data_IF_625940022067
#
_entry.id   IF_625940022067
#
_cell.length_a   1.000
_cell.length_b   1.000
_cell.length_c   1.000
_cell.angle_alpha   90.00
_cell.angle_beta   90.00
_cell.angle_gamma   90.00
#
_symmetry.space_group_name_H-M   'P 1'
#
loop_
_entity.id
_entity.type
_entity.pdbx_description
1 polymer ?
#
# COMPACT_ATOMS: atom_id res chain seq x y z
N UNK A 1 -0.81 -25.45 -55.39
CA UNK A 1 -0.01 -23.99 -54.27
C UNK A 1 -0.84 -23.47 -52.87
N UNK A 2 -1.02 -24.07 -52.11
CA UNK A 2 -1.15 -23.11 -50.98
C UNK A 2 -0.45 -23.57 -49.70
N UNK A 3 0.44 -22.79 -49.06
CA UNK A 3 1.14 -22.58 -48.12
C UNK A 3 0.64 -23.15 -46.86
N UNK A 4 1.47 -24.36 -46.34
CA UNK A 4 0.81 -24.09 -45.16
C UNK A 4 2.08 -23.63 -44.38
N UNK A 5 1.67 -22.24 -43.12
CA UNK A 5 3.01 -21.51 -42.90
C UNK A 5 3.09 -22.45 -41.57
N UNK A 6 4.09 -23.26 -41.06
CA UNK A 6 4.71 -23.75 -40.10
C UNK A 6 5.39 -22.89 -39.56
N UNK A 7 4.82 -22.27 -38.01
CA UNK A 7 5.50 -21.22 -37.21
C UNK A 7 6.20 -21.95 -36.32
N UNK A 8 7.47 -21.74 -36.35
CA UNK A 8 8.66 -22.50 -35.80
C UNK A 8 8.28 -21.74 -34.79
N UNK A 9 8.21 -22.01 -33.28
CA UNK A 9 8.68 -21.65 -32.01
C UNK A 9 10.27 -21.57 -32.02
N UNK A 10 10.66 -20.84 -32.45
CA UNK A 10 12.45 -20.71 -31.91
C UNK A 10 12.88 -20.27 -30.48
N UNK A 11 12.74 -21.44 -29.68
CA UNK A 11 13.14 -21.49 -28.33
C UNK A 11 14.82 -20.92 -27.94
N UNK A 12 14.66 -19.76 -28.11
CA UNK A 12 16.43 -19.50 -27.75
C UNK A 12 17.04 -20.09 -26.59
N UNK A 13 17.92 -20.34 -26.41
CA UNK A 13 18.67 -21.13 -25.20
C UNK A 13 19.05 -19.69 -24.19
N UNK A 14 18.22 -19.55 -23.36
CA UNK A 14 18.30 -18.35 -22.65
C UNK A 14 19.58 -18.59 -21.80
N UNK A 15 20.67 -17.83 -21.85
CA UNK A 15 21.58 -17.63 -21.02
C UNK A 15 20.69 -16.14 -19.87
N UNK A 16 20.08 -17.09 -19.21
CA UNK A 16 19.06 -15.89 -18.13
C UNK A 16 20.01 -15.76 -17.12
N UNK A 17 19.74 -15.01 -16.82
CA UNK A 17 20.34 -13.70 -15.42
C UNK A 17 19.47 -13.78 -14.09
N UNK A 18 18.38 -15.24 -14.58
CA UNK A 18 17.47 -15.32 -13.28
C UNK A 18 18.10 -16.37 -12.47
N UNK A 19 18.73 -16.26 -11.35
CA UNK A 19 19.07 -17.34 -10.23
C UNK A 19 17.81 -18.81 -10.41
N UNK A 20 17.60 -19.75 -11.11
CA UNK A 20 16.87 -20.75 -10.67
C UNK A 20 17.26 -21.51 -9.37
N UNK A 21 16.89 -21.61 -8.77
CA UNK A 21 17.06 -22.95 -7.04
C UNK A 21 16.00 -24.33 -7.49
N UNK A 22 16.19 -25.44 -7.40
CA UNK A 22 15.63 -26.18 -7.24
C UNK A 22 15.96 -27.14 -5.76
N UNK A 23 15.07 -27.14 -4.86
CA UNK A 23 15.03 -27.91 -3.50
C UNK A 23 14.51 -29.20 -3.74
N UNK A 24 15.31 -29.93 -2.91
CA UNK A 24 15.15 -31.36 -2.33
C UNK A 24 13.76 -31.23 -1.27
N UNK A 25 12.66 -31.84 -0.93
CA UNK A 25 11.61 -31.55 0.26
C UNK A 25 12.45 -32.60 1.11
N UNK A 26 13.06 -33.60 0.54
CA UNK A 26 13.29 -34.96 1.89
C UNK A 26 14.63 -35.08 1.95
N UNK A 27 15.70 -34.38 1.11
CA UNK A 27 17.38 -34.63 1.22
C UNK A 27 17.39 -35.76 0.50
N UNK A 28 16.71 -36.37 -1.06
CA UNK A 28 16.95 -37.26 -1.19
C UNK A 28 17.43 -36.32 -2.64
N UNK A 29 17.49 -37.82 -3.86
CA UNK A 29 17.57 -37.13 -5.22
C UNK A 29 16.22 -36.78 -5.64
N UNK A 30 16.51 -35.56 -6.51
CA UNK A 30 15.22 -34.31 -6.57
C UNK A 30 14.50 -35.21 -7.19
N UNK A 31 13.18 -34.85 -6.93
CA UNK A 31 11.83 -35.64 -7.56
C UNK A 31 10.68 -34.76 -8.43
N UNK A 32 10.92 -35.74 -9.37
CA UNK A 32 10.24 -35.27 -10.78
C UNK A 32 11.37 -34.55 -11.83
N UNK A 33 10.61 -34.39 -13.11
CA UNK A 33 11.50 -34.02 -14.24
C UNK A 33 11.47 -32.35 -14.57
N UNK A 34 12.41 -31.96 -15.26
CA UNK A 34 11.87 -31.01 -15.96
C UNK A 34 11.17 -30.13 -16.50
N UNK A 35 10.22 -29.00 -15.80
CA UNK A 35 9.07 -28.76 -16.56
C UNK A 35 9.54 -27.08 -16.91
N UNK A 36 9.13 -26.43 -18.11
CA UNK A 36 9.03 -25.27 -18.30
C UNK A 36 7.39 -24.90 -17.63
N UNK A 37 7.19 -23.55 -16.57
CA UNK A 37 5.80 -22.80 -17.26
C UNK A 37 6.02 -21.75 -17.36
N UNK A 38 5.14 -21.30 -18.23
CA UNK A 38 4.48 -19.71 -19.16
C UNK A 38 3.69 -19.81 -17.98
N UNK A 39 3.56 -18.41 -17.08
CA UNK A 39 3.34 -17.67 -15.98
C UNK A 39 2.63 -16.01 -16.49
N UNK A 40 1.36 -15.91 -16.33
CA UNK A 40 0.70 -14.95 -16.58
C UNK A 40 0.42 -14.01 -15.58
N UNK A 41 0.66 -12.90 -15.66
CA UNK A 41 -0.09 -12.46 -14.08
C UNK A 41 -0.33 -10.45 -14.47
N UNK A 42 -1.77 -10.94 -13.94
CA UNK A 42 -2.42 -9.75 -13.78
C UNK A 42 -2.75 -9.19 -12.70
N UNK A 43 -3.15 -8.48 -12.72
CA UNK A 43 -3.43 -7.37 -11.36
C UNK A 43 -4.63 -6.98 -11.29
N UNK A 44 -5.86 -7.56 -11.18
CA UNK A 44 -7.22 -7.07 -11.17
C UNK A 44 -7.61 -6.81 -13.15
N UNK A 45 -8.57 -6.53 -13.81
CA UNK A 45 -8.73 -6.28 -14.83
C UNK A 45 -8.99 -5.07 -15.14
N UNK A 46 -8.36 -5.06 -16.16
CA UNK A 46 -8.03 -3.09 -17.50
C UNK A 46 -8.68 -3.11 -18.21
N UNK A 47 -9.90 -1.81 -18.10
CA UNK A 47 -10.24 -1.05 -19.15
C UNK A 47 -9.45 0.59 -19.10
N UNK A 48 -10.22 1.35 -19.99
CA UNK A 48 -10.06 3.04 -19.43
C UNK A 48 -11.34 4.32 -19.90
N UNK A 49 -11.99 4.59 -19.32
CA UNK A 49 -12.18 5.95 -19.21
C UNK A 49 -11.79 7.45 -19.09
N UNK A 50 -12.49 8.38 -19.79
CA UNK A 50 -12.48 9.84 -19.92
C UNK A 50 -13.14 10.16 -18.47
N UNK A 51 -12.13 11.16 -17.75
CA UNK A 51 -12.97 12.23 -17.29
C UNK A 51 -12.32 12.43 -15.79
N UNK A 52 -11.38 12.02 -15.29
CA UNK A 52 -10.17 12.67 -14.23
C UNK A 52 -8.60 12.46 -14.36
N UNK A 53 -8.57 13.55 -14.18
CA UNK A 53 -7.06 14.56 -14.50
C UNK A 53 -6.22 13.32 -13.87
N UNK A 54 -5.26 12.78 -14.94
CA UNK A 54 -4.27 11.98 -14.46
C UNK A 54 -3.18 12.96 -14.00
N UNK A 55 -2.82 13.21 -12.81
CA UNK A 55 -1.23 13.66 -12.20
C UNK A 55 -0.32 13.49 -12.91
N UNK A 56 0.02 12.58 -13.22
CA UNK A 56 1.39 12.50 -14.39
C UNK A 56 1.51 11.21 -15.24
N UNK A 57 0.24 10.61 -15.34
CA UNK A 57 0.43 9.11 -16.49
C UNK A 57 0.82 7.76 -16.28
N UNK A 58 1.48 8.07 -14.45
CA UNK A 58 2.29 6.85 -14.12
C UNK A 58 1.16 6.16 -13.22
N UNK A 59 1.31 4.75 -13.75
CA UNK A 59 0.33 3.73 -12.97
C UNK A 59 1.11 3.00 -12.18
N UNK A 60 0.09 2.76 -10.51
CA UNK A 60 0.49 2.17 -9.73
C UNK A 60 0.96 0.65 -9.64
N UNK A 61 0.61 0.11 -10.90
CA UNK A 61 0.12 -1.34 -11.27
C UNK A 61 1.85 -1.74 -12.24
N UNK A 62 2.73 -1.18 -11.69
CA UNK A 62 4.17 -1.47 -12.44
C UNK A 62 4.83 -2.55 -12.56
N UNK A 63 5.03 -3.88 -12.70
CA UNK A 63 5.48 -4.76 -11.92
C UNK A 63 6.70 -4.81 -12.55
N UNK A 64 8.23 -4.56 -11.79
CA UNK A 64 9.23 -4.88 -12.47
C UNK A 64 10.24 -5.81 -12.27
N UNK A 65 9.86 -6.30 -11.16
CA UNK A 65 10.60 -8.05 -10.88
C UNK A 65 9.46 -8.61 -9.97
N UNK A 66 9.92 -9.67 -9.94
CA UNK A 66 8.99 -10.97 -9.10
C UNK A 66 9.98 -12.22 -8.71
N UNK A 67 9.43 -12.23 -7.06
CA UNK A 67 10.00 -13.58 -6.64
C UNK A 67 8.77 -14.82 -7.26
N UNK A 68 9.13 -15.75 -7.31
CA UNK A 68 8.46 -16.73 -8.07
C UNK A 68 8.51 -18.71 -7.20
N UNK A 69 7.63 -18.84 -6.50
CA UNK A 69 8.24 -20.21 -5.67
C UNK A 69 7.09 -21.04 -6.26
N UNK A 70 7.56 -22.34 -7.00
CA UNK A 70 6.43 -23.67 -7.08
C UNK A 70 6.46 -24.58 -6.18
N UNK A 71 5.14 -25.10 -6.17
CA UNK A 71 4.64 -25.99 -4.84
C UNK A 71 4.71 -27.12 -5.10
N UNK A 72 4.67 -28.57 -5.05
CA UNK A 72 4.05 -29.95 -5.00
C UNK A 72 2.58 -29.71 -4.20
N UNK A 73 1.94 -30.73 -4.81
CA UNK A 73 0.55 -31.16 -3.34
C UNK A 73 0.56 -31.67 -2.00
N UNK A 74 1.89 -31.64 -1.52
CA UNK A 74 2.21 -31.09 -0.08
C UNK A 74 2.59 -30.22 0.26
N UNK A 75 2.45 -28.94 -0.11
CA UNK A 75 3.01 -27.54 0.23
C UNK A 75 4.35 -27.60 0.08
N UNK A 76 5.02 -28.59 -0.15
CA UNK A 76 6.39 -28.09 -0.34
C UNK A 76 7.05 -27.27 -1.31
N UNK A 77 8.02 -26.48 -1.70
CA UNK A 77 8.64 -25.69 -2.71
C UNK A 77 9.79 -26.28 -3.11
N UNK A 78 9.28 -26.52 -4.41
CA UNK A 78 10.52 -27.53 -5.66
C UNK A 78 11.39 -26.54 -6.08
N UNK A 79 11.11 -25.34 -6.37
CA UNK A 79 11.34 -24.68 -6.84
C UNK A 79 11.40 -23.50 -6.99
N UNK A 80 12.55 -21.99 -6.51
CA UNK A 80 12.09 -20.72 -6.39
C UNK A 80 12.98 -19.67 -7.53
N UNK A 81 12.56 -18.56 -7.72
CA UNK A 81 13.24 -18.03 -9.18
C UNK A 81 12.82 -16.56 -8.34
N UNK A 82 13.97 -15.53 -8.62
CA UNK A 82 14.04 -13.84 -9.08
C UNK A 82 13.71 -14.00 -10.76
N UNK A 83 13.24 -13.05 -11.01
CA UNK A 83 12.78 -12.84 -12.58
C UNK A 83 12.86 -11.71 -12.27
N UNK A 84 13.78 -11.10 -13.08
CA UNK A 84 13.87 -9.55 -13.79
C UNK A 84 14.21 -9.05 -14.93
N UNK A 85 13.75 -7.84 -15.88
CA UNK A 85 14.22 -7.56 -16.74
C UNK A 85 13.56 -7.70 -17.94
N UNK A 86 15.24 -8.15 -19.14
CA UNK A 86 14.69 -9.21 -19.96
C UNK A 86 13.90 -10.62 -19.90
N UNK A 87 13.74 -11.19 -18.95
CA UNK A 87 13.19 -12.52 -18.68
C UNK A 87 11.41 -11.97 -18.07
N UNK A 88 11.13 -10.94 -17.99
CA UNK A 88 9.45 -10.22 -17.57
C UNK A 88 9.47 -9.17 -18.64
N UNK A 89 8.51 -9.77 -19.04
CA UNK A 89 7.81 -9.46 -20.38
C UNK A 89 6.36 -8.99 -20.64
N UNK A 90 5.81 -7.29 -21.35
CA UNK A 90 4.48 -7.03 -21.36
C UNK A 90 3.73 -8.18 -22.33
N UNK A 91 3.10 -8.62 -21.62
CA UNK A 91 1.79 -9.60 -22.49
C UNK A 91 1.18 -8.49 -23.63
N UNK A 92 1.41 -8.44 -24.82
CA UNK A 92 0.81 -8.28 -26.02
C UNK A 92 -0.23 -8.62 -26.53
N UNK A 93 -1.02 -9.19 -25.74
CA UNK A 93 -2.66 -9.76 -25.81
C UNK A 93 -2.93 -9.00 -24.91
N UNK A 94 -2.93 -8.89 -23.50
CA UNK A 94 -3.81 -8.26 -22.56
C UNK A 94 -2.83 -7.26 -21.39
N UNK A 95 -3.04 -5.80 -21.82
CA UNK A 95 -2.57 -4.55 -21.70
C UNK A 95 -2.83 -4.17 -19.82
N UNK A 96 -1.36 -4.00 -19.30
CA UNK A 96 -1.17 -4.22 -18.16
C UNK A 96 -0.46 -5.75 -17.03
N UNK A 97 -0.73 -6.75 -18.06
CA UNK A 97 -0.65 -7.95 -17.40
C UNK A 97 1.14 -8.25 -18.41
N UNK A 98 1.89 -9.14 -17.01
CA UNK A 98 2.88 -9.37 -17.12
C UNK A 98 3.35 -11.39 -17.80
N UNK A 99 4.38 -11.18 -18.38
CA UNK A 99 4.98 -13.28 -18.47
C UNK A 99 5.84 -13.34 -18.37
N UNK A 100 6.39 -14.45 -18.01
CA UNK A 100 7.70 -15.16 -17.96
C UNK A 100 7.17 -16.71 -18.12
N UNK A 101 8.85 -16.89 -18.11
CA UNK A 101 8.63 -18.17 -18.50
C UNK A 101 10.13 -19.17 -17.58
N UNK A 102 9.35 -19.33 -16.60
CA UNK A 102 9.77 -20.25 -15.47
C UNK A 102 10.26 -21.79 -15.40
N UNK A 103 11.85 -22.50 -14.87
CA UNK A 103 11.74 -23.63 -14.71
C UNK A 103 11.22 -24.34 -13.27
N UNK A 104 10.87 -25.36 -12.82
CA UNK A 104 10.25 -26.21 -12.48
C UNK A 104 10.38 -27.87 -12.58
N UNK A 105 9.39 -28.19 -11.84
CA UNK A 105 9.71 -29.70 -11.67
C UNK A 105 8.29 -29.92 -11.96
N UNK A 106 7.97 -31.47 -12.62
CA UNK A 106 6.69 -32.27 -13.19
C UNK A 106 5.90 -32.57 -11.85
N UNK A 107 6.26 -32.15 -10.61
CA UNK A 107 5.65 -32.45 -9.10
C UNK A 107 4.92 -31.12 -9.08
N UNK A 108 5.45 -29.95 -9.24
CA UNK A 108 4.34 -29.23 -8.81
C UNK A 108 3.05 -28.48 -9.63
N UNK A 109 1.94 -28.20 -8.85
CA UNK A 109 0.62 -28.05 -8.52
C UNK A 109 0.51 -26.82 -8.37
N UNK A 110 1.29 -25.73 -8.23
CA UNK A 110 1.18 -24.66 -7.90
C UNK A 110 2.01 -23.26 -7.74
N UNK A 111 1.82 -22.37 -7.95
CA UNK A 111 2.98 -21.65 -7.49
C UNK A 111 2.49 -20.00 -6.77
N UNK A 112 2.96 -19.59 -6.12
CA UNK A 112 2.98 -18.43 -5.39
C UNK A 112 3.99 -17.36 -5.96
N UNK A 113 3.53 -15.82 -6.03
CA UNK A 113 4.45 -14.92 -6.93
C UNK A 113 4.40 -14.05 -5.44
N UNK A 114 5.45 -13.14 -5.95
CA UNK A 114 5.68 -11.91 -5.02
C UNK A 114 6.15 -10.69 -6.01
N UNK A 115 5.35 -9.73 -6.27
CA UNK A 115 6.40 -8.79 -6.98
C UNK A 115 6.78 -7.50 -6.72
N UNK A 116 7.93 -6.81 -7.33
CA UNK A 116 8.17 -5.69 -6.56
C UNK A 116 9.37 -5.51 -5.17
N UNK A 117 9.99 -6.64 -4.77
CA UNK A 117 10.77 -7.03 -4.01
C UNK A 117 12.18 -5.98 -4.33
N UNK A 118 12.30 -5.92 -5.86
CA UNK A 118 13.80 -5.12 -6.15
C UNK A 118 15.09 -5.65 -6.07
N UNK A 119 14.89 -6.88 -5.28
CA UNK A 119 16.40 -7.98 -5.15
C UNK A 119 15.67 -9.84 -4.90
N UNK A 120 16.74 -10.27 -5.33
CA UNK A 120 16.77 -12.05 -4.93
C UNK A 120 16.72 -11.55 -3.77
N UNK A 121 15.42 -12.09 -2.81
CA UNK A 121 15.98 -12.91 -1.09
C UNK A 121 15.69 -13.90 -1.18
N UNK A 122 15.86 -15.18 -1.70
CA UNK A 122 15.78 -16.39 -1.99
C UNK A 122 16.87 -17.56 -1.59
N UNK A 123 17.89 -16.80 -1.91
CA UNK A 123 19.47 -17.18 -1.74
C UNK A 123 20.04 -17.54 0.00
N UNK A 124 20.40 -18.40 0.25
CA UNK A 124 20.85 -18.90 1.87
C UNK A 124 21.34 -17.47 2.26
N UNK A 125 19.94 -17.84 3.75
CA UNK A 125 20.38 -16.95 4.85
C UNK A 125 19.71 -15.73 4.53
N UNK A 126 18.97 -15.57 3.24
CA UNK A 126 17.86 -14.34 2.79
C UNK A 126 16.66 -14.86 3.65
N UNK A 127 15.67 -13.79 3.51
CA UNK A 127 14.36 -13.74 4.75
C UNK A 127 13.22 -14.84 3.26
N UNK A 128 13.71 -15.03 2.21
CA UNK A 128 12.54 -15.85 1.04
C UNK A 128 13.44 -16.98 1.06
N UNK A 129 14.75 -17.82 2.20
CA UNK A 129 15.40 -18.72 1.79
C UNK A 129 14.57 -19.57 2.68
N UNK A 130 13.06 -20.39 1.95
CA UNK A 130 12.24 -21.33 2.74
C UNK A 130 12.14 -22.23 1.88
N UNK A 131 11.32 -23.70 2.39
CA UNK A 131 11.42 -24.77 2.38
C UNK A 131 9.85 -25.03 2.02
N UNK A 132 8.79 -24.38 2.63
CA UNK A 132 7.24 -24.83 2.61
C UNK A 132 5.99 -23.70 2.09
N UNK A 133 5.20 -23.77 1.87
CA UNK A 133 3.86 -22.48 2.14
C UNK A 133 3.86 -21.64 3.48
N UNK A 134 3.98 -22.81 4.74
CA UNK A 134 3.70 -22.43 6.18
C UNK A 134 5.01 -21.30 6.45
N UNK A 135 5.77 -21.63 5.63
CA UNK A 135 7.53 -20.99 6.26
C UNK A 135 7.32 -19.68 5.43
N UNK A 136 7.06 -19.50 4.26
CA UNK A 136 6.78 -18.09 3.43
C UNK A 136 5.69 -17.51 3.48
N UNK A 137 4.46 -18.00 4.00
CA UNK A 137 3.30 -17.35 4.67
C UNK A 137 3.75 -16.47 5.75
N UNK A 138 4.74 -17.33 6.29
CA UNK A 138 5.05 -16.59 7.57
C UNK A 138 6.15 -15.90 7.89
N UNK A 139 6.96 -15.34 6.73
CA UNK A 139 7.38 -14.29 5.90
C UNK A 139 7.39 -13.00 6.45
N UNK A 140 7.24 -11.66 7.55
CA UNK A 140 7.62 -10.74 7.87
C UNK A 140 7.54 -9.75 6.72
N UNK A 141 7.51 -8.84 6.28
CA UNK A 141 8.04 -7.84 5.29
C UNK A 141 7.88 -6.44 6.11
N UNK A 142 8.63 -5.36 5.79
CA UNK A 142 8.38 -4.38 6.85
C UNK A 142 8.09 -3.10 5.57
N UNK A 143 7.20 -2.52 6.15
CA UNK A 143 6.94 -1.01 5.81
C UNK A 143 7.90 0.28 5.39
N UNK A 144 8.69 0.16 6.07
CA UNK A 144 9.60 1.04 6.71
C UNK A 144 11.06 0.75 6.62
N UNK A 145 11.93 1.09 5.82
CA UNK A 145 13.08 1.30 5.98
C UNK A 145 14.22 2.04 6.33
N UNK A 146 15.45 1.58 6.94
CA UNK A 146 16.57 2.51 6.89
C UNK A 146 17.24 2.97 5.65
N UNK A 147 16.93 4.69 5.01
CA UNK A 147 17.37 5.18 4.05
C UNK A 147 19.43 5.95 4.79
N UNK A 148 19.90 5.93 3.73
CA UNK A 148 21.20 6.13 3.84
C UNK A 148 21.89 6.06 5.20
N UNK A 149 21.66 7.38 6.00
CA UNK A 149 22.38 7.30 7.50
C UNK A 149 21.45 7.74 8.33
N UNK A 150 21.44 6.62 9.23
CA UNK A 150 20.44 6.50 10.65
C UNK A 150 20.57 7.93 11.10
N UNK A 151 19.40 7.96 11.44
CA UNK A 151 17.73 6.74 11.96
C UNK A 151 16.77 7.61 10.69
N UNK A 152 17.36 8.04 9.47
CA UNK A 152 16.29 8.12 8.34
C UNK A 152 15.57 7.17 8.19
N UNK A 153 14.09 7.72 8.24
CA UNK A 153 13.14 6.08 8.03
C UNK A 153 12.32 6.55 6.81
N UNK A 154 11.90 5.80 6.01
CA UNK A 154 11.06 5.72 4.67
C UNK A 154 10.53 4.76 4.26
N UNK A 155 9.33 4.96 3.56
CA UNK A 155 8.18 3.97 3.52
C UNK A 155 8.75 3.04 1.99
N UNK A 156 9.09 1.72 2.22
CA UNK A 156 9.11 1.15 1.06
C UNK A 156 8.34 0.94 0.27
N UNK A 157 6.34 0.88 0.34
CA UNK A 157 5.50 1.34 -0.68
C UNK A 157 5.85 2.68 -1.40
N UNK A 158 5.99 3.15 -2.57
CA UNK A 158 5.78 3.78 -3.17
C UNK A 158 4.94 3.64 -4.40
N UNK A 159 4.80 4.93 -5.24
CA UNK A 159 3.52 4.89 -6.60
C UNK A 159 4.47 3.74 -7.69
N UNK A 160 5.60 3.84 -7.44
CA UNK A 160 6.48 3.22 -8.37
C UNK A 160 6.93 1.29 -7.88
N UNK A 161 6.49 1.34 -7.07
CA UNK A 161 7.17 0.66 -6.08
C UNK A 161 6.30 -0.23 -5.16
N UNK A 162 5.12 -0.62 -5.51
CA UNK A 162 4.42 -1.31 -4.51
C UNK A 162 4.12 -3.05 -4.50
N UNK A 163 4.19 -3.38 -3.20
CA UNK A 163 4.23 -4.84 -3.49
C UNK A 163 2.98 -5.37 -3.77
N UNK A 164 2.83 -6.33 -4.48
CA UNK A 164 1.88 -7.47 -4.92
C UNK A 164 2.26 -8.84 -4.37
N UNK A 165 1.52 -9.52 -4.34
CA UNK A 165 1.51 -11.19 -4.31
C UNK A 165 -0.14 -11.99 -4.78
N UNK A 166 0.75 -13.14 -5.19
CA UNK A 166 -1.06 -13.72 -5.30
C UNK A 166 -0.51 -15.22 -5.85
N UNK A 167 -1.56 -16.16 -5.65
CA UNK A 167 -1.48 -17.63 -5.86
C UNK A 167 -2.17 -18.19 -7.05
N UNK A 168 -1.74 -18.91 -7.96
CA UNK A 168 -2.26 -19.35 -8.83
C UNK A 168 -2.34 -21.05 -9.18
N UNK A 169 -3.04 -22.12 -9.55
CA UNK A 169 -2.66 -23.42 -10.27
C UNK A 169 -1.68 -23.59 -11.29
N UNK A 170 -1.23 -24.22 -11.72
CA UNK A 170 -0.34 -24.94 -12.12
C UNK A 170 -1.14 -25.89 -13.50
N UNK A 171 -1.32 -25.47 -14.69
CA UNK A 171 -2.26 -26.31 -15.76
C UNK A 171 -1.86 -27.81 -15.63
N UNK A 172 -2.59 -28.65 -16.36
CA UNK A 172 -2.12 -29.72 -16.72
C UNK A 172 -0.89 -29.32 -17.90
N UNK A 173 0.33 -30.48 -17.43
CA UNK A 173 1.34 -30.25 -18.11
C UNK A 173 0.98 -31.14 -19.47
N UNK A 174 1.94 -30.45 -20.48
CA UNK A 174 2.00 -30.96 -21.90
C UNK A 174 3.26 -31.80 -22.35
N UNK A 175 3.58 -32.87 -22.93
CA UNK A 175 4.93 -33.51 -23.17
C UNK A 175 5.24 -32.14 -24.48
N UNK A 176 7.13 -32.27 -24.44
CA UNK A 176 7.49 -31.30 -25.22
C UNK A 176 7.51 -31.83 -27.18
N UNK A 177 7.71 -31.37 -27.68
CA UNK A 177 7.80 -31.57 -29.02
C UNK A 177 8.59 -32.74 -29.33
N UNK A 178 9.85 -33.19 -28.81
CA UNK A 178 10.21 -34.52 -28.73
C UNK A 178 10.65 -34.98 -27.27
N UNK A 179 11.00 -36.51 -27.27
CA UNK A 179 11.18 -36.88 -26.02
C UNK A 179 12.93 -36.35 -25.09
N UNK A 180 13.10 -35.61 -25.65
CA UNK A 180 14.61 -34.48 -24.89
C UNK A 180 14.34 -33.23 -24.43
N UNK A 181 12.84 -32.63 -24.92
CA UNK A 181 12.14 -31.54 -24.59
C UNK A 181 11.86 -31.49 -23.36
N UNK A 182 11.60 -30.17 -22.04
CA UNK A 182 11.16 -30.43 -21.10
C UNK A 182 9.42 -30.58 -21.31
N UNK A 183 9.06 -30.58 -20.22
CA UNK A 183 7.37 -30.42 -20.23
C UNK A 183 7.31 -29.09 -20.12
N UNK A 184 5.84 -28.59 -20.36
CA UNK A 184 5.25 -27.49 -20.81
C UNK A 184 3.81 -27.48 -19.94
N UNK A 185 3.57 -26.03 -18.97
CA UNK A 185 2.73 -25.67 -18.60
C UNK A 185 2.30 -24.34 -18.70
N UNK A 186 1.57 -24.17 -18.28
CA UNK A 186 1.11 -22.80 -18.06
C UNK A 186 0.11 -22.26 -16.17
N UNK A 187 0.35 -21.21 -15.95
CA UNK A 187 0.00 -20.38 -14.75
C UNK A 187 -0.72 -19.08 -14.92
N UNK A 188 -2.00 -18.86 -14.25
CA UNK A 188 -2.15 -17.81 -14.37
C UNK A 188 -2.62 -17.05 -12.75
N UNK A 189 -1.92 -15.99 -12.28
CA UNK A 189 -2.01 -15.45 -10.99
C UNK A 189 -2.29 -14.24 -11.37
N UNK A 190 -3.13 -13.60 -10.00
CA UNK A 190 -3.80 -12.10 -9.84
C UNK A 190 -3.14 -11.95 -8.84
N UNK A 191 -2.34 -11.01 -8.85
CA UNK A 191 -1.64 -10.42 -7.88
C UNK A 191 -2.16 -9.10 -7.39
N UNK A 192 -2.18 -9.03 -5.87
CA UNK A 192 -2.98 -8.14 -5.03
C UNK A 192 -1.95 -7.21 -4.29
N UNK A 193 -2.46 -6.21 -4.09
CA UNK A 193 -1.65 -4.91 -3.43
C UNK A 193 -1.29 -5.98 -1.71
N UNK A 194 -0.47 -5.81 -1.44
CA UNK A 194 -0.51 -6.51 -0.02
C UNK A 194 -0.55 -4.66 0.94
N UNK A 195 -0.41 -3.40 0.62
CA UNK A 195 -0.86 -2.32 1.05
C UNK A 195 -1.97 -2.03 1.32
N UNK A 196 -2.66 -1.32 1.94
CA UNK A 196 -3.60 -0.49 1.53
C UNK A 196 -3.52 0.86 1.17
N UNK A 197 -4.23 1.66 0.65
CA UNK A 197 -4.22 3.41 0.15
C UNK A 197 -4.84 4.49 1.07
N UNK A 198 -4.53 5.13 2.43
CA UNK A 198 -5.39 6.14 2.63
C UNK A 198 -5.18 7.72 1.43
N UNK A 199 -6.20 7.89 1.26
CA UNK A 199 -6.15 9.53 0.54
C UNK A 199 -6.87 10.47 1.40
N UNK A 200 -6.28 11.55 1.59
CA UNK A 200 -6.57 12.52 2.10
C UNK A 200 -7.47 13.45 0.58
N UNK A 201 -8.82 12.89 0.63
CA UNK A 201 -9.33 13.41 -0.99
C UNK A 201 -9.66 14.92 -1.07
N UNK A 202 -10.16 15.43 0.38
CA UNK A 202 -10.67 16.75 0.52
C UNK A 202 -11.16 17.11 1.90
N UNK A 203 -10.36 18.38 1.93
CA UNK A 203 -11.19 19.48 2.83
C UNK A 203 -12.14 20.26 2.38
N UNK A 204 -13.32 20.38 3.26
CA UNK A 204 -14.32 21.78 2.88
C UNK A 204 -14.26 22.37 4.22
N UNK A 205 -14.15 23.72 4.03
CA UNK A 205 -14.69 24.93 5.68
C UNK A 205 -16.27 25.24 4.66
N UNK A 206 -17.39 25.06 5.74
CA UNK A 206 -18.88 25.46 5.22
C UNK A 206 -18.86 26.49 5.82
N UNK A 207 -20.18 27.05 4.65
CA UNK A 207 -20.65 28.55 5.38
C UNK A 207 -21.38 28.83 6.61
N UNK A 208 -21.35 27.58 7.73
CA UNK A 208 -21.65 27.48 9.05
C UNK A 208 -20.63 27.58 9.81
N UNK A 209 -19.67 27.58 9.37
CA UNK A 209 -17.94 27.61 10.20
C UNK A 209 -18.00 29.43 10.09
N UNK A 210 -16.87 30.15 11.28
CA UNK A 210 -16.96 31.25 11.82
C UNK A 210 -15.52 31.41 11.89
N UNK A 211 -14.93 32.52 11.69
CA UNK A 211 -13.46 32.84 11.86
C UNK A 211 -12.68 32.76 10.64
N UNK A 212 -11.76 33.76 10.76
CA UNK A 212 -11.08 34.52 9.25
C UNK A 212 -9.91 32.97 8.97
N UNK A 213 -9.76 32.17 7.65
CA UNK A 213 -8.81 31.71 7.20
C UNK A 213 -7.59 32.53 6.63
N UNK A 214 -6.75 31.86 7.38
CA UNK A 214 -5.41 32.80 6.89
C UNK A 214 -4.10 32.46 7.42
N UNK A 215 -2.92 32.13 7.47
CA UNK A 215 -1.94 32.64 8.55
C UNK A 215 -1.29 33.98 9.04
N UNK A 216 -1.59 34.62 10.16
CA UNK A 216 -1.81 35.28 11.07
C UNK A 216 -3.40 35.64 11.18
N UNK A 217 -4.28 34.91 10.70
CA UNK A 217 -5.98 34.87 11.01
C UNK A 217 -6.33 34.02 12.08
N UNK A 218 -7.30 33.98 11.96
CA UNK A 218 -8.18 32.86 12.98
C UNK A 218 -7.63 31.29 13.30
N UNK A 219 -7.62 30.79 11.80
CA UNK A 219 -6.98 29.79 11.73
C UNK A 219 -6.47 29.33 10.05
N UNK A 220 -5.54 28.53 10.45
CA UNK A 220 -4.64 27.81 9.35
C UNK A 220 -4.64 26.09 8.95
N UNK A 221 -4.85 25.58 8.25
CA UNK A 221 -4.69 24.52 8.17
C UNK A 221 -2.92 24.28 8.04
N UNK A 222 -2.34 23.17 8.45
CA UNK A 222 -0.42 23.57 8.58
C UNK A 222 -0.06 21.77 7.94
N UNK A 223 -0.63 20.84 8.45
CA UNK A 223 -0.67 19.70 7.95
C UNK A 223 -1.74 18.20 7.92
N UNK A 224 -1.24 17.41 7.24
CA UNK A 224 -1.95 16.20 7.66
C UNK A 224 -1.01 15.45 7.87
N UNK A 225 -1.12 14.13 9.05
CA UNK A 225 -0.21 12.78 9.16
C UNK A 225 -0.97 11.79 9.66
N UNK A 226 -0.35 10.80 9.70
CA UNK A 226 -0.41 9.35 10.11
C UNK A 226 -0.06 9.19 11.48
N UNK A 227 -0.77 8.11 12.73
CA UNK A 227 -0.51 7.55 13.87
C UNK A 227 -0.81 6.30 13.35
N UNK A 228 -0.50 5.75 14.42
CA UNK A 228 0.55 3.92 14.64
C UNK A 228 0.15 3.25 13.28
N UNK A 229 0.82 3.27 12.57
CA UNK A 229 0.60 2.78 11.08
C UNK A 229 1.57 2.02 11.50
N UNK A 230 0.75 0.88 11.33
CA UNK A 230 1.37 -0.47 11.20
C UNK A 230 2.44 -0.90 10.13
N UNK A 231 3.59 -1.33 10.78
CA UNK A 231 5.02 -1.56 9.72
C UNK A 231 5.38 -3.00 9.69
N UNK A 232 4.72 -3.74 9.96
CA UNK A 232 4.55 -5.19 9.15
C UNK A 232 3.36 -5.89 8.72
N UNK A 233 3.66 -6.26 7.84
CA UNK A 233 2.40 -6.97 7.40
C UNK A 233 3.45 -8.72 6.66
N UNK A 234 2.75 -10.12 6.35
CA UNK A 234 2.80 -11.04 5.85
C UNK A 234 2.84 -10.69 4.12
N UNK A 235 3.71 -11.39 3.29
CA UNK A 235 3.97 -11.17 1.83
C UNK A 235 2.12 -11.71 1.15
N UNK A 236 1.37 -12.76 1.65
CA UNK A 236 0.25 -13.29 1.54
C UNK A 236 -0.65 -13.02 2.89
N UNK A 237 -1.24 -11.82 2.55
CA UNK A 237 -2.58 -11.05 3.90
C UNK A 237 -3.29 -12.02 3.70
N UNK A 238 -3.15 -12.93 4.75
CA UNK A 238 -4.88 -13.46 4.63
C UNK A 238 -5.39 -13.33 6.80
N UNK A 239 -4.07 -13.31 7.34
CA UNK A 239 -3.87 -13.13 8.68
C UNK A 239 -3.04 -11.75 8.83
N UNK A 240 -3.37 -11.21 9.98
CA UNK A 240 -1.95 -10.50 10.81
C UNK A 240 -1.01 -10.94 11.08
N UNK A 241 0.55 -10.05 11.25
CA UNK A 241 0.98 -11.02 12.51
C UNK A 241 0.43 -10.92 13.56
N UNK A 242 1.64 -12.10 14.25
CA UNK A 242 1.42 -12.14 15.88
C UNK A 242 1.19 -11.16 16.43
N UNK A 243 0.44 -11.33 17.89
CA UNK A 243 0.51 -9.83 18.49
C UNK A 243 2.04 -9.43 18.56
N UNK A 244 2.79 -10.09 18.79
CA UNK A 244 4.21 -10.18 19.49
C UNK A 244 5.21 -9.23 18.26
N UNK A 245 5.15 -9.63 17.00
CA UNK A 245 5.07 -9.07 16.00
C UNK A 245 4.64 -7.76 15.42
N UNK A 246 3.76 -7.55 15.75
CA UNK A 246 2.87 -5.95 15.65
C UNK A 246 3.79 -5.26 15.53
N UNK A 247 4.04 -3.86 14.96
CA UNK A 247 5.49 -3.07 14.83
C UNK A 247 4.49 -1.66 14.39
N UNK A 248 4.81 -0.62 15.25
CA UNK A 248 3.87 0.97 14.69
C UNK A 248 5.01 2.40 14.67
N UNK A 249 4.39 2.79 13.70
CA UNK A 249 5.05 4.48 13.65
C UNK A 249 4.38 5.45 13.49
N UNK A 250 4.90 6.81 13.68
CA UNK A 250 3.73 7.82 13.18
C UNK A 250 5.06 8.87 12.58
N UNK A 251 3.64 9.64 12.06
CA UNK A 251 4.42 10.96 11.09
C UNK A 251 4.93 11.93 11.97
N UNK A 252 4.08 12.04 12.99
CA UNK A 252 4.61 12.91 13.98
C UNK A 252 4.17 12.62 15.12
N UNK A 253 5.12 13.17 16.34
CA UNK A 253 4.62 13.22 17.71
C UNK A 253 5.46 14.13 18.85
N UNK A 254 4.50 15.08 18.88
CA UNK A 254 4.56 16.47 20.12
C UNK A 254 4.62 15.43 21.34
N UNK A 255 5.38 16.25 22.47
CA UNK A 255 6.02 16.05 23.88
C UNK A 255 4.69 16.23 24.52
N UNK A 256 4.19 16.98 23.98
CA UNK A 256 2.85 17.62 24.99
C UNK A 256 1.64 16.50 24.89
N UNK A 257 1.87 15.94 23.98
CA UNK A 257 0.39 14.61 24.11
C UNK A 257 1.06 13.14 25.00
N UNK A 258 2.30 13.34 25.25
CA UNK A 258 2.80 12.51 26.49
C UNK A 258 3.87 11.57 25.59
N UNK A 259 4.45 10.51 26.52
CA UNK A 259 5.53 9.76 25.83
C UNK A 259 5.16 9.00 24.66
N UNK A 260 5.73 9.10 23.93
CA UNK A 260 5.95 8.18 22.62
C UNK A 260 6.99 7.43 22.67
N UNK A 261 7.17 5.93 22.20
CA UNK A 261 8.31 5.14 22.37
C UNK A 261 8.09 4.91 20.55
N UNK A 262 7.51 4.94 20.30
CA UNK A 262 7.20 4.45 18.59
C UNK A 262 8.25 5.42 17.73
N UNK A 263 8.77 4.64 16.46
CA UNK A 263 9.83 5.60 15.45
C UNK A 263 8.80 6.65 14.82
N UNK A 264 9.34 8.02 14.59
CA UNK A 264 9.03 9.05 13.35
C UNK A 264 9.58 8.40 12.17
N UNK A 265 8.68 8.41 11.23
CA UNK A 265 8.82 8.14 9.67
C UNK A 265 7.83 9.32 9.14
N UNK A 266 9.07 10.21 8.02
CA UNK A 266 8.55 11.98 8.10
C UNK A 266 7.82 11.48 7.19
N UNK A 267 7.51 10.97 5.83
CA UNK A 267 6.59 10.73 4.86
C UNK A 267 5.24 10.23 5.15
N UNK A 268 4.99 10.51 6.39
CA UNK A 268 3.70 9.80 7.17
C UNK A 268 3.55 11.55 7.42
N UNK A 269 4.10 12.75 7.43
CA UNK A 269 3.77 13.94 7.28
C UNK A 269 3.44 14.76 6.09
N UNK A 270 2.34 15.45 5.68
CA UNK A 270 2.15 15.93 4.43
C UNK A 270 1.78 17.35 5.24
N UNK A 271 2.46 18.18 4.61
CA UNK A 271 2.19 19.56 4.80
C UNK A 271 1.67 20.71 3.74
N UNK A 272 -0.12 20.53 4.23
CA UNK A 272 -1.11 21.54 3.92
C UNK A 272 -0.77 22.81 3.49
N UNK A 273 -0.67 22.80 2.38
CA UNK A 273 0.13 24.03 1.13
C UNK A 273 -1.34 24.79 0.93
N UNK A 274 -2.82 25.12 1.82
CA UNK A 274 -4.00 25.51 1.69
C UNK A 274 -4.09 27.23 1.63
N UNK A 275 -3.52 27.88 0.16
CA UNK A 275 -3.79 29.21 0.47
C UNK A 275 -5.31 29.85 0.55
N UNK A 276 -6.08 29.33 0.49
CA UNK A 276 -7.23 30.12 0.65
C UNK A 276 -8.49 29.00 0.77
N UNK A 277 -9.37 29.17 0.93
CA UNK A 277 -10.57 28.64 1.53
C UNK A 277 -11.87 29.49 0.64
N UNK A 278 -12.91 29.12 -0.11
CA UNK A 278 -13.92 29.08 -0.72
C UNK A 278 -15.32 28.41 0.27
N UNK A 279 -16.02 28.74 0.84
CA UNK A 279 -17.31 28.35 1.76
C UNK A 279 -17.65 27.32 1.00
N UNK A 280 -18.03 25.88 1.23
CA UNK A 280 -18.64 25.08 0.77
C UNK A 280 -17.99 24.35 -0.95
N UNK A 281 -17.11 25.39 -0.89
CA UNK A 281 -16.08 24.50 -1.88
C UNK A 281 -14.70 23.53 -1.28
N UNK A 282 -14.63 22.21 -2.06
CA UNK A 282 -13.57 20.86 -1.38
C UNK A 282 -12.38 21.67 -2.13
N UNK A 283 -11.35 21.15 -1.10
CA UNK A 283 -10.05 21.79 -1.60
C UNK A 283 -9.31 19.97 -1.63
N UNK A 284 -9.10 20.01 -3.15
CA UNK A 284 -8.78 18.40 -3.57
C UNK A 284 -7.55 17.64 -3.67
N UNK A 285 -7.42 16.59 -3.42
CA UNK A 285 -6.03 15.76 -3.69
C UNK A 285 -5.01 16.39 -2.48
N UNK A 286 -4.79 16.28 -1.45
CA UNK A 286 -4.05 16.78 -0.16
C UNK A 286 -2.93 15.94 -0.18
N UNK A 287 -3.22 14.82 -0.28
CA UNK A 287 -1.92 13.79 0.49
C UNK A 287 -2.63 12.41 0.06
N UNK A 288 -1.72 11.52 0.14
CA UNK A 288 -1.84 9.93 0.16
C UNK A 288 -1.05 9.41 1.03
N UNK A 289 -1.26 8.08 1.03
CA UNK A 289 -0.06 7.66 1.88
C UNK A 289 -0.21 5.61 1.70
N UNK A 290 0.48 4.95 1.76
CA UNK A 290 0.47 3.63 1.71
C UNK A 290 1.16 3.01 2.81
N UNK A 291 0.09 2.06 3.65
CA UNK A 291 0.22 1.56 4.93
C UNK A 291 -0.22 0.01 5.15
N UNK A 292 0.22 -0.76 6.08
CA UNK A 292 -0.46 -2.07 6.03
C UNK A 292 -1.73 -2.36 6.39
N UNK A 293 -1.58 -3.59 6.44
CA UNK A 293 -3.70 -3.98 7.10
C UNK A 293 -3.17 -3.51 8.57
N UNK A 294 -4.43 -3.22 9.66
CA UNK A 294 -4.39 -2.83 10.93
C UNK A 294 -5.97 -3.46 11.38
N UNK A 295 -5.96 -4.16 12.39
CA UNK A 295 -6.92 -4.28 12.69
C UNK A 295 -7.26 -4.49 14.43
N UNK A 296 -7.37 -3.18 14.76
CA UNK A 296 -7.34 -3.10 16.27
C UNK A 296 -8.89 -3.48 16.72
N UNK A 297 -8.87 -3.63 17.82
CA UNK A 297 -10.51 -4.16 18.13
C UNK A 297 -11.46 -2.98 18.60
N UNK A 298 -10.73 -1.88 19.05
CA UNK A 298 -11.42 -0.06 19.50
C UNK A 298 -10.79 0.86 18.87
N UNK A 299 -11.47 1.67 19.21
CA UNK A 299 -11.06 3.38 19.04
C UNK A 299 -10.09 3.75 20.27
N UNK A 300 -9.32 2.93 20.95
CA UNK A 300 -8.92 3.22 22.13
C UNK A 300 -7.43 2.90 21.84
N UNK A 301 -6.52 3.84 22.46
CA UNK A 301 -5.13 4.24 22.11
C UNK A 301 -4.75 2.84 22.36
N UNK A 302 -5.04 2.12 23.35
CA UNK A 302 -4.05 0.67 23.71
C UNK A 302 -4.26 -0.20 22.50
N UNK A 303 -4.92 -0.24 21.88
CA UNK A 303 -5.37 -0.78 20.25
C UNK A 303 -4.19 -0.60 19.35
N UNK A 304 -4.08 0.70 19.70
CA UNK A 304 -3.25 0.93 18.31
C UNK A 304 -3.94 1.35 17.17
N UNK A 305 -4.93 1.85 17.02
CA UNK A 305 -5.73 1.87 15.75
C UNK A 305 -4.85 3.06 14.51
N UNK A 306 -4.69 2.98 13.06
CA UNK A 306 -3.93 3.73 12.92
C UNK A 306 -5.08 5.16 12.83
N UNK A 307 -4.64 6.25 12.68
CA UNK A 307 -5.19 7.47 12.75
C UNK A 307 -4.82 8.59 12.02
N UNK A 308 -5.63 9.19 11.01
CA UNK A 308 -5.40 10.13 9.90
C UNK A 308 -5.97 11.36 11.13
N UNK A 309 -4.48 12.19 11.33
CA UNK A 309 -4.60 13.44 11.73
C UNK A 309 -4.82 14.80 10.67
N UNK A 310 -5.43 15.76 10.83
CA UNK A 310 -5.17 16.65 10.60
C UNK A 310 -5.21 17.92 11.20
N UNK A 311 -4.23 18.73 11.32
CA UNK A 311 -3.74 19.99 12.39
C UNK A 311 -4.14 21.02 11.83
N UNK A 312 -4.33 21.98 12.80
CA UNK A 312 -4.43 23.63 12.35
C UNK A 312 -3.89 24.57 13.46
N UNK A 313 -3.36 25.63 13.11
CA UNK A 313 -2.70 26.73 13.90
C UNK A 313 -3.67 27.81 14.03
N UNK A 314 -4.72 27.64 15.20
CA UNK A 314 -5.58 28.02 15.95
C UNK A 314 -5.23 29.65 16.80
N UNK A 315 -5.91 31.22 16.23
CA UNK A 315 -5.45 32.20 17.37
C UNK A 315 -6.41 31.87 18.73
N UNK A 316 -5.72 31.18 19.56
CA UNK A 316 -6.13 30.75 20.69
C UNK A 316 -6.74 32.29 21.43
N UNK A 317 -6.08 33.36 21.53
CA UNK A 317 -6.01 34.62 22.39
C UNK A 317 -5.48 35.94 21.60
N UNK A 318 -6.69 36.61 21.10
CA UNK A 318 -6.44 38.01 20.24
C UNK A 318 -5.39 38.96 20.99
N UNK A 319 -4.73 39.62 20.43
CA UNK A 319 -3.77 40.80 21.64
C UNK A 319 -4.80 41.84 21.39
N UNK A 320 -4.81 42.34 23.09
CA UNK A 320 -5.41 43.72 23.48
C UNK A 320 -4.92 44.73 23.86
N UNK A 321 -3.79 44.82 23.57
CA UNK A 321 -2.40 45.84 24.03
C UNK A 321 -2.31 45.84 25.60
N UNK A 322 -3.18 45.14 25.96
CA UNK A 322 -2.70 45.15 27.72
C UNK A 322 -3.01 44.39 28.47
N UNK A 323 -3.17 42.72 28.97
CA UNK A 323 -2.92 41.41 29.49
C UNK A 323 -2.34 40.80 28.42
N UNK A 324 -3.03 41.02 26.97
CA UNK A 324 -2.69 40.07 25.78
C UNK A 324 -1.41 40.96 24.85
N UNK A 325 0.11 40.89 24.81
CA UNK A 325 0.55 42.08 23.93
C UNK A 325 0.85 41.81 22.73
N UNK A 326 0.61 40.06 22.16
CA UNK A 326 0.42 39.26 21.05
C UNK A 326 -0.16 38.26 20.73
N UNK A 327 -1.02 37.82 19.48
CA UNK A 327 -1.89 36.92 19.28
C UNK A 327 -0.77 35.79 19.69
N UNK A 328 -2.06 34.92 20.34
CA UNK A 328 -1.47 33.87 21.46
C UNK A 328 -2.14 32.55 20.35
N UNK A 329 -0.97 31.49 19.92
CA UNK A 329 -1.77 30.46 19.02
C UNK A 329 -1.46 29.11 19.69
N UNK A 330 -2.56 28.26 19.35
CA UNK A 330 -1.88 27.21 19.69
C UNK A 330 -2.62 25.85 18.45
N UNK A 331 -1.97 24.80 18.85
CA UNK A 331 -1.80 23.69 17.61
C UNK A 331 -3.25 22.75 17.71
N UNK A 332 -3.87 21.87 17.61
CA UNK A 332 -5.59 21.52 17.74
C UNK A 332 -5.70 20.69 16.46
N UNK A 333 -6.34 20.07 16.67
CA UNK A 333 -6.19 18.19 15.47
C UNK A 333 -7.29 17.85 15.08
N UNK A 334 -7.79 17.25 14.53
CA UNK A 334 -8.89 16.31 14.22
C UNK A 334 -8.58 15.27 13.40
N UNK A 335 -9.21 14.52 14.26
CA UNK A 335 -8.59 12.84 13.69
C UNK A 335 -9.97 12.24 13.33
N UNK A 336 -9.24 11.09 12.52
CA UNK A 336 -10.05 9.31 11.86
C UNK A 336 -9.31 8.67 12.23
N UNK A 337 -10.20 7.74 13.14
CA UNK A 337 -9.93 6.69 13.35
C UNK A 337 -9.69 5.23 13.00
N UNK A 338 -9.34 4.44 12.52
CA UNK A 338 -9.64 3.26 11.33
C UNK A 338 -9.72 2.40 12.65
N UNK A 339 -10.66 1.93 12.87
CA UNK A 339 -10.88 0.70 14.28
C UNK A 339 -12.82 0.91 14.20
N UNK A 340 -13.20 -0.46 14.87
CA UNK A 340 -14.62 -0.46 15.33
C UNK A 340 -15.01 0.74 15.99
N UNK A 341 -16.09 0.92 15.73
CA UNK A 341 -16.22 2.31 16.75
C UNK A 341 -16.29 3.64 16.09
N UNK A 342 -15.46 4.00 14.74
CA UNK A 342 -15.70 4.97 14.14
C UNK A 342 -15.67 4.46 12.75
N UNK A 343 -13.96 4.23 11.74
CA UNK A 343 -14.11 3.76 10.47
C UNK A 343 -14.36 2.63 10.20
N UNK A 344 -14.02 1.53 11.05
CA UNK A 344 -13.64 0.61 10.66
C UNK A 344 -12.16 0.14 10.37
N UNK A 345 -12.10 -1.13 10.01
CA UNK A 345 -10.12 -1.24 10.41
C UNK A 345 -9.66 -1.30 8.47
N UNK A 346 -8.20 -1.44 8.50
CA UNK A 346 -7.68 -1.15 7.32
C UNK A 346 -7.50 -2.61 6.72
N UNK A 347 -7.48 -3.04 5.98
CA UNK A 347 -7.36 -4.41 4.98
C UNK A 347 -6.42 -3.97 3.81
N UNK A 348 -5.75 -4.99 3.36
CA UNK A 348 -4.84 -4.97 2.20
C UNK A 348 -5.75 -4.91 1.12
N UNK A 349 -5.03 -4.02 0.05
CA UNK A 349 -5.45 -4.04 -1.08
C UNK A 349 -7.21 -3.42 -1.16
N UNK A 350 -7.37 -2.69 -0.32
CA UNK A 350 -8.33 -1.44 -0.06
C UNK A 350 -8.07 -0.24 -0.21
N UNK A 351 -8.73 0.90 -0.63
CA UNK A 351 -8.62 2.06 -0.75
C UNK A 351 -9.08 3.18 0.00
N UNK A 352 -9.52 3.62 1.25
CA UNK A 352 -9.83 4.48 1.76
C UNK A 352 -9.79 6.25 1.59
N UNK A 353 -10.45 6.78 0.63
CA UNK A 353 -10.55 8.10 0.64
C UNK A 353 -11.53 8.79 1.44
N UNK A 354 -10.86 9.87 2.38
CA UNK A 354 -11.16 10.46 3.59
C UNK A 354 -11.54 11.66 2.98
N UNK A 355 -12.59 12.19 3.12
CA UNK A 355 -13.42 13.98 3.31
C UNK A 355 -13.86 14.40 4.47
N UNK A 356 -13.27 15.44 4.84
CA UNK A 356 -13.71 16.52 5.88
C UNK A 356 -14.22 17.64 5.58
N UNK A 357 -15.68 18.10 6.03
CA UNK A 357 -16.21 19.18 6.03
C UNK A 357 -16.13 19.49 8.05
N UNK A 358 -15.67 20.87 7.49
CA UNK A 358 -15.56 21.66 8.64
C UNK A 358 -16.68 22.75 9.10
N UNK A 359 -17.78 22.58 10.23
CA UNK A 359 -18.86 23.43 10.23
C UNK A 359 -18.53 24.47 11.55
N UNK A 360 -16.99 24.11 12.55
CA UNK A 360 -17.04 25.22 13.68
C UNK A 360 -16.90 26.51 13.93
N UNK A 361 -17.13 26.79 15.06
CA UNK A 361 -16.41 28.07 15.31
C UNK A 361 -15.14 28.17 15.63
N UNK A 362 -13.87 28.28 14.41
CA UNK A 362 -12.33 28.87 14.66
C UNK A 362 -12.35 29.96 14.91
N UNK A 363 -12.91 31.21 15.44
CA UNK A 363 -12.83 32.36 15.70
C UNK A 363 -11.76 32.15 17.62
N UNK A 364 -11.28 33.49 17.66
CA UNK A 364 -10.48 33.73 18.70
C UNK A 364 -11.40 32.98 19.95
N UNK A 365 -10.27 32.61 20.52
CA UNK A 365 -10.93 31.76 21.87
C UNK A 365 -11.34 33.01 22.96
N UNK A 366 -10.91 34.35 22.60
CA UNK A 366 -11.21 35.70 23.61
C UNK A 366 -12.30 36.38 22.84
N UNK A 367 -13.05 35.12 21.59
CA UNK A 367 -14.25 36.00 20.95
C UNK A 367 -15.30 34.91 21.01
N UNK A 368 -14.73 33.62 22.30
CA UNK A 368 -15.56 32.43 22.57
C UNK A 368 -15.62 31.61 21.59
N UNK A 369 -14.86 31.57 20.21
CA UNK A 369 -14.95 30.18 19.40
C UNK A 369 -13.64 29.68 20.57
N UNK A 370 -13.76 27.86 19.58
CA UNK A 370 -13.44 26.79 20.06
C UNK A 370 -12.71 25.70 19.15
N UNK A 371 -11.42 26.56 18.16
CA UNK A 371 -10.90 25.79 17.45
C UNK A 371 -11.65 25.10 16.08
N UNK A 372 -13.03 25.27 16.53
CA UNK A 372 -13.99 24.95 15.44
C UNK A 372 -14.70 22.91 16.59
N UNK A 373 -13.82 22.86 17.17
CA UNK A 373 -13.72 21.61 17.98
C UNK A 373 -12.78 20.50 18.07
N UNK A 374 -11.65 20.82 17.57
CA UNK A 374 -10.60 20.40 17.67
C UNK A 374 -9.81 20.06 18.74
N UNK A 375 -8.94 19.14 19.52
CA UNK A 375 -8.66 18.53 20.50
C UNK A 375 -7.46 18.98 20.52
N UNK A 376 -6.03 18.66 21.73
CA UNK A 376 -4.84 18.55 21.78
C UNK A 376 -3.84 17.73 21.49
N UNK A 377 -4.69 16.74 22.22
CA UNK A 377 -4.44 14.81 21.13
C UNK A 377 -5.03 14.43 19.73
N UNK A 378 -4.42 13.90 18.97
CA UNK A 378 -4.49 12.98 17.78
C UNK A 378 -5.02 11.82 18.16
N UNK A 379 -4.66 11.50 19.66
CA UNK A 379 -5.03 9.93 19.67
C UNK A 379 -5.74 9.56 20.86
N UNK A 380 -6.74 10.54 20.89
CA UNK A 380 -8.10 10.41 21.70
C UNK A 380 -8.73 10.42 21.22
N UNK A 381 -9.78 9.53 20.68
CA UNK A 381 -11.40 9.74 19.99
C UNK A 381 -11.74 11.42 20.23
N UNK A 382 -11.77 12.00 18.89
CA UNK A 382 -12.70 13.32 18.73
C UNK A 382 -14.34 13.12 19.63
N UNK A 383 -14.37 13.97 20.67
CA UNK A 383 -15.60 14.01 21.36
C UNK A 383 -16.82 14.59 20.89
N UNK A 384 -16.13 15.84 20.01
CA UNK A 384 -17.64 16.78 19.78
C UNK A 384 -17.24 16.91 18.03
N UNK A 385 -18.58 17.12 17.70
CA UNK A 385 -19.27 16.66 16.30
C UNK A 385 -19.17 17.63 15.19
N UNK A 386 -18.29 18.59 15.38
CA UNK A 386 -18.17 19.83 14.38
C UNK A 386 -17.57 19.71 12.69
N UNK A 387 -17.01 18.00 12.63
CA UNK A 387 -16.20 18.20 11.67
C UNK A 387 -17.45 16.89 11.00
N UNK A 388 -17.80 16.59 9.98
CA UNK A 388 -18.21 15.53 9.29
C UNK A 388 -16.82 14.57 8.68
N UNK A 389 -16.86 13.60 8.66
CA UNK A 389 -15.84 12.49 8.60
C UNK A 389 -16.74 11.71 7.25
N UNK A 390 -16.38 11.62 5.96
CA UNK A 390 -16.92 10.96 5.68
C UNK A 390 -15.32 9.82 4.87
N UNK A 391 -15.66 8.49 4.86
CA UNK A 391 -14.72 7.74 4.25
C UNK A 391 -15.07 6.96 3.49
N UNK A 392 -14.78 6.20 2.00
CA UNK A 392 -15.52 5.47 1.01
C UNK A 392 -14.26 4.53 0.92
N UNK A 393 -14.93 3.31 1.77
CA UNK A 393 -13.50 2.14 1.16
C UNK A 393 -14.03 1.92 0.18
N UNK A 394 -13.20 1.41 -0.77
CA UNK A 394 -13.24 0.72 -2.27
C UNK A 394 -11.81 -0.12 -2.26
N UNK A 395 -12.31 -1.34 -2.92
CA UNK A 395 -11.30 -2.19 -3.80
C UNK A 395 -10.24 -1.46 -4.25
N UNK A 396 -8.84 -1.76 -3.99
CA UNK A 396 -7.66 -0.47 -4.50
C UNK A 396 -7.27 -1.60 -6.14
N UNK A 397 -8.32 -2.03 -6.68
CA UNK A 397 -8.24 -1.87 -8.15
C UNK A 397 -8.18 -0.60 -8.62
N UNK A 398 -7.21 -0.16 -9.64
CA UNK A 398 -7.40 0.92 -10.08
C UNK A 398 -8.78 0.94 -11.26
N UNK A 399 -9.76 1.79 -11.31
CA UNK A 399 -10.69 1.60 -11.80
C UNK A 399 -10.29 2.57 -13.51
N UNK A 400 -10.06 1.81 -14.30
CA UNK A 400 -10.11 2.39 -15.78
C UNK A 400 -11.30 1.70 -16.19
N UNK A 401 -12.04 2.63 -17.27
CA UNK A 401 -13.59 2.51 -17.24
C UNK A 401 -13.47 2.36 -18.90
N UNK A 402 -14.38 1.39 -19.60
CA UNK A 402 -14.58 0.98 -21.09
C UNK A 402 -14.57 2.74 -22.12
N UNK A 403 -13.47 2.42 -22.81
CA UNK A 403 -13.36 3.44 -24.27
C UNK A 403 -14.96 3.51 -25.27
N UNK A 404 -15.89 4.14 -25.16
CA UNK A 404 -17.38 3.98 -26.20
C UNK A 404 -16.43 4.09 -27.69
N UNK A 405 -16.59 3.40 -28.43
CA UNK A 405 -16.37 3.39 -30.15
C UNK A 405 -16.69 4.58 -30.84
N UNK A 406 -15.74 5.41 -31.65
CA UNK A 406 -15.47 6.24 -32.67
C UNK A 406 -16.01 5.23 -33.85
#
# INVERSE_FOLDING_TARGET
MKTVFLSMLAIAALASCSRQEFIDPHGGPQEGDKMLVDITLGNGEMTKATGVPEADGTEEKTITDITVFFLNGADQIVSRTFVTGPDLTDDGQNPGHKKATVETRTTASQVMVIANIGEDRTGTGKALNVSTRAQLEAVLQDLVVEDGTPPALVPFQEKTNLLMSGIGDVSQMNPGGIPTDPFTAEASVELKYIAAKITLRSITVTDQAQGEYGDGKDFVFTKAYLLNVQTKSHYFPTYLPATADLAFANGTWEEAWGTSNLPIVKDFEEKLAITSIVDNTPVENLAHWYVFENKPTSTTKDDNPTILAVQIKWKEKEANGDDIPEDVYALKNFNVIFAPGDKGIIEAGKAYDVALSFSGDFRPGTSGGNAGGGEDKPDEPNIKANVTVTVTPAEWDPAPTEKPFE
#
